data_IF_871418209478
#
_entry.id   IF_871418209478
#
_cell.length_a   1.000
_cell.length_b   1.000
_cell.length_c   1.000
_cell.angle_alpha   90.00
_cell.angle_beta   90.00
_cell.angle_gamma   90.00
#
_symmetry.space_group_name_H-M   'P 1'
#
loop_
_entity.id
_entity.type
_entity.pdbx_description
1 polymer ?
#
# COMPACT_ATOMS: atom_id res chain seq x y z
N UNK A 1 8.60 -16.58 9.17
CA UNK A 1 7.42 -16.22 10.10
C UNK A 1 7.38 -14.53 10.58
N UNK A 2 6.84 -13.75 10.01
CA UNK A 2 6.67 -12.25 10.56
C UNK A 2 5.93 -12.20 11.89
N UNK A 3 6.18 -12.46 12.83
CA UNK A 3 5.42 -12.59 14.23
C UNK A 3 5.97 -11.09 15.11
N UNK A 4 5.14 -10.66 15.48
CA UNK A 4 5.11 -9.57 16.21
C UNK A 4 5.18 -10.72 17.94
N UNK A 5 5.82 -9.62 18.42
CA UNK A 5 5.77 -10.63 20.14
C UNK A 5 4.31 -11.24 20.68
N UNK A 6 3.51 -10.62 20.76
CA UNK A 6 2.18 -10.62 20.71
C UNK A 6 1.36 -11.85 20.13
N UNK A 7 1.43 -12.14 19.10
CA UNK A 7 1.23 -13.44 18.00
C UNK A 7 -0.40 -12.58 17.58
N UNK A 8 -0.70 -11.71 17.98
CA UNK A 8 -2.18 -11.09 17.32
C UNK A 8 -1.43 -9.91 16.72
N UNK A 9 -0.23 -9.75 15.70
CA UNK A 9 -0.13 -8.59 15.15
C UNK A 9 -0.91 -8.89 13.70
N UNK A 10 -1.59 -8.30 13.04
CA UNK A 10 -1.67 -7.81 12.18
C UNK A 10 -0.66 -7.10 11.60
N UNK A 11 -0.30 -7.28 10.13
CA UNK A 11 0.67 -7.32 9.09
C UNK A 11 0.04 -6.73 8.17
N UNK A 12 0.79 -5.07 7.66
CA UNK A 12 -0.27 -4.58 5.94
C UNK A 12 0.50 -5.39 5.07
N UNK A 13 -0.28 -6.14 4.11
CA UNK A 13 0.01 -6.43 2.63
C UNK A 13 -0.48 -5.31 1.68
N UNK A 14 0.79 -4.48 0.95
CA UNK A 14 0.24 -3.70 -0.11
C UNK A 14 0.44 -4.38 -1.00
N UNK A 15 -0.88 -4.42 -1.70
CA UNK A 15 -0.94 -5.00 -3.61
C UNK A 15 -0.59 -3.83 -4.42
N UNK A 16 0.59 -4.13 -5.41
CA UNK A 16 0.67 -3.18 -6.19
C UNK A 16 1.29 -3.70 -7.67
N UNK A 17 0.93 -2.99 -8.85
CA UNK A 17 0.78 -3.39 -9.91
C UNK A 17 -0.25 -3.76 -10.47
N UNK A 18 -0.29 -3.16 -12.07
CA UNK A 18 -1.43 -3.34 -13.02
C UNK A 18 -2.24 -4.58 -13.21
N UNK A 19 -1.58 -5.58 -12.75
CA UNK A 19 -2.41 -6.88 -12.85
C UNK A 19 -3.61 -6.91 -11.83
N UNK A 20 -3.76 -5.74 -11.13
CA UNK A 20 -4.49 -5.38 -9.79
C UNK A 20 -5.89 -4.43 -10.67
N UNK A 21 -5.68 -4.11 -11.72
CA UNK A 21 -6.29 -3.34 -12.53
C UNK A 21 -8.02 -3.74 -12.69
N UNK A 22 -9.07 -3.40 -12.20
CA UNK A 22 -9.72 -4.09 -11.89
C UNK A 22 -10.69 -4.41 -13.31
N UNK A 23 -10.55 -5.66 -14.58
CA UNK A 23 -11.05 -5.90 -15.62
C UNK A 23 -12.76 -6.11 -14.88
N UNK A 24 -13.98 -5.72 -15.82
CA UNK A 24 -15.10 -5.99 -15.42
C UNK A 24 -15.78 -7.31 -14.99
N UNK A 25 -14.77 -8.16 -15.79
CA UNK A 25 -15.46 -9.36 -16.19
C UNK A 25 -14.01 -10.19 -15.23
N UNK A 26 -13.20 -9.72 -15.12
CA UNK A 26 -11.96 -10.87 -13.92
C UNK A 26 -11.41 -10.26 -12.81
N UNK A 27 -11.45 -10.02 -11.69
CA UNK A 27 -10.69 -9.88 -10.48
C UNK A 27 -10.29 -10.28 -10.05
N UNK A 28 -8.86 -10.15 -10.12
CA UNK A 28 -7.38 -11.06 -9.79
C UNK A 28 -7.34 -10.98 -8.47
N UNK A 29 -6.97 -9.16 -7.99
CA UNK A 29 -6.78 -8.79 -7.22
C UNK A 29 -7.57 -9.29 -6.27
N UNK A 30 -9.18 -9.54 -5.95
CA UNK A 30 -10.34 -10.36 -5.01
C UNK A 30 -9.67 -11.77 -4.85
N UNK A 31 -9.33 -12.58 -5.73
CA UNK A 31 -8.69 -14.05 -5.48
C UNK A 31 -7.70 -14.16 -4.83
N UNK A 32 -6.71 -13.40 -5.10
CA UNK A 32 -5.33 -12.90 -4.65
C UNK A 32 -5.70 -12.84 -3.07
N UNK A 33 -6.62 -11.67 -3.05
CA UNK A 33 -6.93 -10.96 -1.54
C UNK A 33 -7.61 -12.47 -0.38
N UNK A 34 -8.46 -13.17 -1.21
CA UNK A 34 -9.15 -14.13 -0.33
C UNK A 34 -8.24 -15.47 0.10
N UNK A 35 -7.45 -15.46 -1.30
CA UNK A 35 -6.40 -16.59 -0.86
C UNK A 35 -5.33 -16.39 0.23
N UNK A 36 -5.01 -15.20 0.08
CA UNK A 36 -4.01 -14.81 1.17
C UNK A 36 -4.84 -14.68 2.71
N UNK A 37 -5.85 -13.99 2.69
CA UNK A 37 -7.05 -13.75 3.97
C UNK A 37 -7.43 -15.35 4.15
N UNK A 38 -7.24 -16.28 3.87
CA UNK A 38 -7.49 -17.63 4.05
C UNK A 38 -6.34 -18.17 4.84
N UNK A 39 -5.32 -18.11 4.07
CA UNK A 39 -3.58 -18.34 4.86
C UNK A 39 -3.46 -17.85 5.84
N UNK A 40 -3.35 -16.23 5.83
CA UNK A 40 -2.96 -14.74 6.69
C UNK A 40 -4.04 -14.63 7.19
N UNK A 41 -5.25 -15.07 8.10
CA UNK A 41 -6.38 -13.69 8.39
C UNK A 41 -5.87 -12.63 9.08
N UNK A 42 -4.77 -12.53 10.04
CA UNK A 42 -4.27 -11.31 10.31
C UNK A 42 -4.02 -10.62 9.47
N UNK A 43 -4.17 -10.92 8.14
CA UNK A 43 -3.24 -10.10 6.99
C UNK A 43 -4.30 -8.82 6.87
N UNK A 44 -3.53 -7.38 6.72
CA UNK A 44 -3.96 -5.85 6.78
C UNK A 44 -4.10 -5.99 4.77
N UNK A 45 -4.87 -5.92 3.84
CA UNK A 45 -4.46 -5.97 3.10
C UNK A 45 -5.07 -4.62 2.35
N UNK A 46 -4.12 -4.31 1.51
CA UNK A 46 -3.91 -2.45 1.65
C UNK A 46 -3.74 -2.12 0.04
N UNK A 47 -5.07 -2.02 -0.56
CA UNK A 47 -5.04 -1.26 -2.02
C UNK A 47 -4.70 0.14 -2.11
N UNK A 48 -3.74 0.64 -2.98
CA UNK A 48 -3.27 1.91 -3.41
C UNK A 48 -4.40 2.40 -4.43
N UNK A 49 -4.90 3.94 -3.73
CA UNK A 49 -5.72 4.33 -4.91
C UNK A 49 -4.67 4.91 -6.15
N UNK A 50 -3.57 5.28 -5.50
CA UNK A 50 -2.42 5.84 -7.18
C UNK A 50 -1.79 4.84 -7.07
N UNK A 51 -1.24 4.68 -8.59
CA UNK A 51 -0.07 4.12 -9.20
C UNK A 51 1.32 4.40 -8.00
N UNK A 52 2.06 3.00 -7.83
CA UNK A 52 3.36 3.30 -6.86
C UNK A 52 4.13 4.70 -6.96
N UNK A 53 4.13 4.81 -8.75
CA UNK A 53 5.37 5.50 -9.30
C UNK A 53 4.72 7.16 -8.91
N UNK A 54 3.02 7.46 -9.38
CA UNK A 54 2.43 8.73 -8.96
C UNK A 54 2.75 8.80 -7.45
N UNK A 55 2.52 7.92 -6.46
CA UNK A 55 2.68 8.02 -5.20
C UNK A 55 4.55 8.23 -5.05
N UNK A 56 5.32 7.97 -5.31
CA UNK A 56 6.88 8.20 -5.21
C UNK A 56 6.58 9.65 -5.40
N UNK A 57 6.26 10.27 -6.58
CA UNK A 57 6.14 11.99 -7.22
C UNK A 57 5.45 12.72 -6.78
N UNK A 58 4.14 12.39 -6.01
CA UNK A 58 3.85 13.25 -4.62
C UNK A 58 4.57 13.56 -3.73
N UNK A 59 4.88 12.15 -3.09
CA UNK A 59 5.89 12.67 -1.63
C UNK A 59 6.96 12.75 -2.44
N UNK A 60 8.00 12.99 -2.82
CA UNK A 60 9.09 13.83 -3.54
C UNK A 60 8.46 15.01 -3.09
N UNK A 61 7.46 15.58 -4.49
CA UNK A 61 7.28 16.95 -4.20
C UNK A 61 6.70 17.13 -2.51
N UNK A 62 5.73 16.54 -1.49
CA UNK A 62 5.31 17.15 -0.94
C UNK A 62 7.11 17.07 0.43
N UNK A 63 7.81 16.78 0.29
CA UNK A 63 9.11 16.84 0.60
C UNK A 63 10.36 17.83 0.57
N UNK A 64 10.24 18.42 -0.51
CA UNK A 64 10.70 19.84 -1.61
C UNK A 64 9.34 20.90 -0.64
N UNK A 65 8.66 20.86 -1.12
CA UNK A 65 7.66 21.78 -0.47
C UNK A 65 7.99 22.47 0.96
N UNK A 66 8.06 21.22 1.66
CA UNK A 66 8.35 21.50 3.26
C UNK A 66 9.50 22.31 3.78
N UNK A 67 10.44 21.57 2.31
CA UNK A 67 12.03 22.46 3.05
C UNK A 67 11.81 23.95 1.90
N UNK A 68 11.16 24.30 1.36
CA UNK A 68 11.12 25.37 0.52
C UNK A 68 10.07 26.48 1.71
N UNK A 69 9.23 25.86 2.39
CA UNK A 69 8.19 26.70 3.21
C UNK A 69 9.30 26.93 4.76
N UNK A 70 10.19 25.92 5.26
CA UNK A 70 11.30 26.25 6.07
C UNK A 70 12.23 27.37 5.66
N UNK A 71 12.59 27.61 4.34
CA UNK A 71 13.55 28.87 4.24
C UNK A 71 12.99 29.70 3.71
N UNK A 72 11.69 29.99 3.88
CA UNK A 72 11.26 31.23 3.33
C UNK A 72 11.46 32.68 5.04
N UNK A 73 10.95 31.56 5.83
CA UNK A 73 11.25 32.44 7.63
C UNK A 73 12.38 32.64 7.99
N UNK A 74 13.57 32.99 6.82
CA UNK A 74 14.94 33.48 7.78
C UNK A 74 14.79 34.55 6.94
#
# INVERSE_FOLDING_TARGET
MLTTADGKGSFPVVMVGGVLGANKKWNIGNEVTNSILKTYPAACIIRPKVEPAVGAALLALNFLMKETVANDHS
#
